data_IF_712566332274
#
_entry.id   IF_712566332274
#
_cell.length_a   1.000
_cell.length_b   1.000
_cell.length_c   1.000
_cell.angle_alpha   90.00
_cell.angle_beta   90.00
_cell.angle_gamma   90.00
#
_symmetry.space_group_name_H-M   'P 1'
#
loop_
_entity.id
_entity.type
_entity.pdbx_description
1 polymer ?
#
# COMPACT_ATOMS: atom_id res chain seq x y z
N UNK A 1 12.82 24.70 6.41
CA UNK A 1 12.97 24.08 5.30
C UNK A 1 11.85 23.49 4.77
N UNK A 2 11.05 23.90 3.88
CA UNK A 2 10.19 22.82 3.37
C UNK A 2 10.30 22.40 2.64
N UNK A 3 10.60 20.50 2.78
CA UNK A 3 10.53 19.60 2.08
C UNK A 3 9.59 19.68 0.82
N UNK A 4 9.75 20.52 -0.46
CA UNK A 4 9.01 20.36 -1.08
C UNK A 4 8.79 18.74 -2.21
N UNK A 5 9.53 17.69 -1.19
CA UNK A 5 9.40 16.19 -1.67
C UNK A 5 8.36 16.12 -2.66
N UNK A 6 8.43 15.44 -3.68
CA UNK A 6 7.08 15.07 -4.72
C UNK A 6 5.88 14.12 -3.73
N UNK A 7 5.36 14.27 -3.73
CA UNK A 7 3.97 13.40 -3.03
C UNK A 7 4.23 11.95 -3.60
N UNK A 8 4.31 10.85 -3.07
CA UNK A 8 4.61 9.61 -3.53
C UNK A 8 3.04 9.20 -3.39
N UNK A 9 2.43 8.47 -5.08
CA UNK A 9 1.34 8.37 -5.46
C UNK A 9 0.85 6.94 -5.36
N UNK A 10 1.84 6.06 -4.67
CA UNK A 10 1.42 4.64 -4.97
C UNK A 10 2.88 3.80 -3.77
N UNK A 11 2.24 3.40 -2.96
CA UNK A 11 2.95 2.67 -2.07
C UNK A 11 3.06 0.77 -1.86
N UNK A 12 4.54 0.61 -2.26
CA UNK A 12 4.68 -1.08 -2.44
C UNK A 12 4.23 -1.69 -1.08
N UNK A 13 3.34 -3.06 -1.47
CA UNK A 13 3.07 -3.87 0.19
C UNK A 13 3.67 -3.70 1.19
N UNK A 14 4.97 -3.61 0.71
CA UNK A 14 5.79 -3.64 1.82
C UNK A 14 5.73 -2.21 3.01
N UNK A 15 5.70 -1.38 2.10
CA UNK A 15 5.42 -0.12 2.72
C UNK A 15 4.22 0.46 3.37
N UNK A 16 2.91 -0.39 2.72
CA UNK A 16 1.68 -0.41 3.23
C UNK A 16 1.81 -1.08 4.50
N UNK A 17 2.74 -2.28 4.46
CA UNK A 17 2.37 -3.56 5.61
C UNK A 17 2.75 -2.63 7.29
N UNK A 18 4.00 -1.78 6.26
CA UNK A 18 4.88 -1.04 8.18
C UNK A 18 4.00 0.31 8.33
N UNK A 19 3.01 1.19 7.53
CA UNK A 19 2.30 2.22 7.81
C UNK A 19 1.05 1.21 8.31
N UNK A 20 0.72 -0.10 8.12
CA UNK A 20 -0.38 -0.52 8.78
C UNK A 20 -0.07 -1.03 9.96
N UNK A 21 0.36 -1.63 9.62
CA UNK A 21 1.35 -2.84 11.03
C UNK A 21 0.57 -4.00 10.89
N UNK A 22 -0.08 -4.50 9.68
CA UNK A 22 -0.32 -5.53 9.29
C UNK A 22 1.17 -6.29 8.44
N UNK A 23 0.92 -7.64 8.69
CA UNK A 23 1.40 -8.53 7.76
C UNK A 23 1.29 -8.71 6.22
N UNK A 24 2.11 -8.75 5.40
CA UNK A 24 1.95 -8.21 3.76
C UNK A 24 1.05 -9.81 3.26
N UNK A 25 1.15 -10.97 4.13
CA UNK A 25 0.03 -12.06 3.91
C UNK A 25 -1.35 -11.56 3.99
N UNK A 26 -1.76 -11.21 5.38
CA UNK A 26 -3.30 -10.30 5.73
C UNK A 26 -3.79 -9.40 4.79
N UNK A 27 -2.79 -8.43 4.07
CA UNK A 27 -2.98 -7.48 3.49
C UNK A 27 -2.94 -8.43 1.59
N UNK A 28 -2.40 -9.05 1.57
CA UNK A 28 -2.92 -9.77 -0.19
C UNK A 28 -4.31 -10.63 0.32
N UNK A 29 -4.30 -11.51 1.36
CA UNK A 29 -5.46 -12.25 1.86
C UNK A 29 -6.73 -11.18 0.97
N UNK A 30 -6.56 -9.63 2.21
CA UNK A 30 -7.65 -8.68 1.79
C UNK A 30 -7.92 -8.11 0.42
N UNK A 31 -6.80 -8.18 -0.40
CA UNK A 31 -6.92 -7.89 -1.88
C UNK A 31 -7.94 -8.97 -3.05
N UNK A 32 -7.63 -10.38 -2.17
CA UNK A 32 -8.55 -11.47 -2.66
C UNK A 32 -10.01 -11.09 -2.40
N UNK A 33 -10.52 -10.80 -0.66
CA UNK A 33 -12.09 -10.59 -0.46
C UNK A 33 -12.54 -9.39 -0.94
N UNK A 34 -11.90 -8.49 -1.08
CA UNK A 34 -12.26 -7.00 -1.38
C UNK A 34 -11.30 -6.37 -2.55
N UNK A 35 -12.05 -7.06 -3.88
CA UNK A 35 -11.16 -6.38 -5.12
C UNK A 35 -11.28 -4.83 -5.57
N UNK A 36 -12.02 -4.37 -4.59
CA UNK A 36 -11.23 -3.01 -4.43
C UNK A 36 -10.61 -2.51 -3.48
N UNK A 37 -9.58 -3.58 -3.13
CA UNK A 37 -8.71 -2.99 -2.65
C UNK A 37 -7.44 -3.72 -3.64
N UNK A 38 -7.53 -4.00 -4.54
CA UNK A 38 -6.57 -4.51 -5.51
C UNK A 38 -6.17 -3.09 -6.09
N UNK A 39 -4.57 -3.07 -6.26
CA UNK A 39 -3.65 -2.46 -6.70
C UNK A 39 -3.99 -2.27 -8.08
N UNK A 40 -4.04 -0.90 -9.05
CA UNK A 40 -4.15 -1.07 -10.22
C UNK A 40 -2.57 -1.79 -10.74
N UNK A 41 -2.87 -2.22 -11.89
CA UNK A 41 -1.68 -2.64 -12.24
C UNK A 41 -1.12 -1.79 -13.22
N UNK A 42 0.03 -1.15 -12.92
CA UNK A 42 1.06 -0.47 -14.05
C UNK A 42 1.35 -0.61 -15.46
#
# INVERSE_FOLDING_TARGET
MKHIGIKKLYYSISEVSTITGLEQYVLRYWESEFPQLKPAKN
#
